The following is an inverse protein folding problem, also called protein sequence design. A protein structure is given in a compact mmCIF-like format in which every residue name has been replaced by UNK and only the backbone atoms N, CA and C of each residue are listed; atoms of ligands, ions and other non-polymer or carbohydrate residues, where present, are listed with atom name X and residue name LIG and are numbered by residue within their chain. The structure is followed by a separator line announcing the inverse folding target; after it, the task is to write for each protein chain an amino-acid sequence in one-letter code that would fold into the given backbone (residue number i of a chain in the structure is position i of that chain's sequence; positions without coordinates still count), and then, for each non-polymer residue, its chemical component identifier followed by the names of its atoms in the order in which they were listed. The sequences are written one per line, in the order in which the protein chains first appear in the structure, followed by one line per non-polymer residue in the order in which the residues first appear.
data_IF_966694086334
#
_entry.id   IF_966694086334
#
_cell.length_a   1.000
_cell.length_b   1.000
_cell.length_c   1.000
_cell.angle_alpha   90.00
_cell.angle_beta   90.00
_cell.angle_gamma   90.00
#
_symmetry.space_group_name_H-M   'P 1'
#
loop_
_entity.id
_entity.type
_entity.pdbx_description
1 polymer ?
#
# COMPACT_ATOMS: atom_id res chain seq x y z
N UNK A 1 -16.45 -19.41 -26.06
CA UNK A 1 -16.29 -18.18 -25.87
C UNK A 1 -17.29 -17.10 -25.33
N UNK A 2 -16.59 -16.75 -24.02
CA UNK A 2 -17.56 -16.19 -23.31
C UNK A 2 -17.97 -14.48 -23.90
N UNK A 3 -19.01 -14.19 -23.92
CA UNK A 3 -19.04 -12.57 -24.21
C UNK A 3 -18.60 -11.39 -24.30
N UNK A 4 -17.96 -11.70 -23.32
CA UNK A 4 -16.72 -10.60 -22.12
C UNK A 4 -15.54 -11.14 -22.26
N UNK A 5 -14.98 -12.00 -22.65
CA UNK A 5 -13.24 -12.46 -23.01
C UNK A 5 -13.26 -12.88 -21.59
N UNK A 6 -13.71 -13.12 -20.67
CA UNK A 6 -13.43 -13.40 -19.11
C UNK A 6 -13.58 -14.61 -19.29
N UNK A 7 -13.00 -15.49 -18.39
CA UNK A 7 -12.75 -17.11 -18.09
C UNK A 7 -12.13 -17.15 -16.55
N UNK A 8 -12.96 -18.28 -16.54
CA UNK A 8 -13.43 -18.69 -14.98
C UNK A 8 -11.73 -19.63 -14.30
N UNK A 9 -11.06 -19.52 -13.74
CA UNK A 9 -9.50 -19.90 -13.74
C UNK A 9 -9.84 -21.45 -13.43
N UNK A 10 -10.54 -21.17 -12.02
CA UNK A 10 -10.67 -22.66 -10.98
C UNK A 10 -10.88 -23.82 -11.59
N UNK A 11 -11.83 -23.94 -13.10
CA UNK A 11 -12.29 -24.66 -14.09
C UNK A 11 -11.58 -25.13 -15.16
N UNK A 12 -10.06 -24.36 -15.40
CA UNK A 12 -9.46 -24.74 -16.54
C UNK A 12 -8.51 -25.58 -15.92
N UNK A 13 -8.19 -25.93 -15.46
CA UNK A 13 -6.68 -27.03 -14.48
C UNK A 13 -7.60 -28.35 -13.95
N UNK A 14 -7.20 -29.53 -14.98
CA UNK A 14 -7.14 -30.92 -14.81
C UNK A 14 -6.47 -30.92 -13.20
N UNK A 15 -7.25 -30.60 -12.15
CA UNK A 15 -6.74 -30.75 -10.41
C UNK A 15 -7.56 -31.62 -9.83
N UNK A 16 -7.12 -32.58 -8.30
CA UNK A 16 -7.77 -33.10 -7.66
C UNK A 16 -8.76 -31.97 -7.11
N UNK A 17 -10.21 -32.87 -6.94
CA UNK A 17 -11.28 -31.64 -6.98
C UNK A 17 -11.06 -31.02 -4.64
N UNK A 18 -10.09 -31.12 -4.23
CA UNK A 18 -9.41 -30.87 -3.16
C UNK A 18 -8.80 -29.61 -3.45
N UNK A 19 -7.94 -29.63 -4.12
CA UNK A 19 -7.65 -27.94 -4.83
C UNK A 19 -8.14 -27.17 -5.53
N UNK A 20 -9.46 -27.93 -5.68
CA UNK A 20 -10.67 -26.70 -6.36
C UNK A 20 -11.69 -26.01 -5.42
N UNK A 21 -11.86 -27.37 -4.49
CA UNK A 21 -13.15 -26.33 -3.75
C UNK A 21 -12.29 -25.68 -2.65
N UNK A 22 -13.12 -24.80 -2.07
CA UNK A 22 -12.71 -23.31 -1.50
C UNK A 22 -13.65 -23.34 -0.02
N UNK A 23 -14.97 -23.88 -0.05
CA UNK A 23 -15.53 -23.95 0.82
C UNK A 23 -16.29 -25.32 1.47
N UNK A 24 -16.49 -25.09 3.13
CA UNK A 24 -16.91 -26.07 3.37
C UNK A 24 -18.06 -26.11 4.44
N UNK A 25 -18.89 -26.99 3.85
CA UNK A 25 -20.57 -26.64 4.50
C UNK A 25 -20.50 -27.04 5.86
N UNK A 26 -21.08 -26.16 7.13
CA UNK A 26 -20.54 -26.64 8.05
C UNK A 26 -21.24 -27.83 8.58
N UNK A 27 -22.75 -28.16 8.22
CA UNK A 27 -23.58 -29.55 8.52
C UNK A 27 -22.87 -30.45 8.12
N UNK A 28 -22.85 -30.72 6.51
CA UNK A 28 -22.66 -31.85 5.68
C UNK A 28 -21.19 -31.92 5.62
N UNK A 29 -19.96 -31.07 5.60
CA UNK A 29 -18.72 -31.33 5.87
C UNK A 29 -18.21 -31.11 4.07
N UNK A 30 -18.96 -31.28 3.43
CA UNK A 30 -18.93 -31.06 1.89
C UNK A 30 -18.69 -30.00 1.20
N UNK A 31 -17.07 -30.02 0.44
CA UNK A 31 -16.49 -29.17 -0.13
C UNK A 31 -16.86 -28.28 -1.15
N UNK A 32 -17.29 -27.50 -1.42
CA UNK A 32 -17.62 -26.66 -2.29
C UNK A 32 -16.93 -25.32 -3.24
N UNK A 33 -16.85 -25.31 -4.83
CA UNK A 33 -16.19 -24.26 -5.12
C UNK A 33 -17.47 -22.61 -5.20
N UNK A 34 -16.84 -21.95 -4.39
CA UNK A 34 -17.54 -20.70 -4.32
C UNK A 34 -16.36 -19.14 -4.56
N UNK A 35 -15.16 -19.61 -4.17
CA UNK A 35 -14.40 -18.56 -4.71
C UNK A 35 -13.96 -18.69 -6.08
N UNK A 36 -13.57 -17.59 -6.75
CA UNK A 36 -12.70 -17.67 -8.44
C UNK A 36 -12.00 -16.56 -8.30
N UNK A 37 -11.34 -17.05 -9.55
CA UNK A 37 -10.32 -16.20 -9.87
C UNK A 37 -10.90 -16.37 -11.21
N UNK A 38 -11.19 -14.85 -11.88
CA UNK A 38 -11.57 -14.51 -13.00
C UNK A 38 -10.34 -13.19 -14.36
N UNK A 39 -10.23 -14.32 -14.89
CA UNK A 39 -8.86 -13.51 -16.05
C UNK A 39 -9.56 -13.29 -16.96
N UNK A 40 -8.53 -12.37 -17.95
CA UNK A 40 -9.71 -11.99 -19.52
C UNK A 40 -8.81 -13.38 -20.46
N UNK A 41 -9.52 -13.98 -21.35
CA UNK A 41 -9.01 -14.30 -22.17
C UNK A 41 -7.36 -14.50 -22.77
N UNK A 42 -7.04 -13.19 -22.72
CA UNK A 42 -6.06 -12.58 -23.62
C UNK A 42 -4.60 -13.37 -22.99
N UNK A 43 -4.70 -13.26 -21.15
CA UNK A 43 -4.15 -13.45 -20.14
C UNK A 43 -4.09 -14.48 -19.77
N UNK A 44 -5.05 -15.38 -20.35
CA UNK A 44 -4.90 -16.83 -20.00
C UNK A 44 -3.48 -17.75 -19.61
N UNK A 45 -2.73 -17.44 -21.08
CA UNK A 45 -1.18 -17.89 -20.95
C UNK A 45 -0.54 -17.54 -20.02
N UNK A 46 -0.87 -16.11 -19.13
CA UNK A 46 0.37 -15.86 -18.64
C UNK A 46 -0.18 -16.76 -16.52
N UNK A 47 -1.26 -17.21 -16.67
CA UNK A 47 -1.64 -17.87 -15.41
C UNK A 47 -1.22 -19.80 -15.56
N UNK A 48 -0.74 -19.61 -14.52
CA UNK A 48 0.27 -21.05 -14.77
C UNK A 48 -0.81 -22.27 -13.73
N UNK A 49 -0.72 -22.07 -12.35
CA UNK A 49 -2.12 -22.23 -11.32
C UNK A 49 -2.62 -21.85 -11.20
N UNK A 50 -3.71 -22.31 -10.32
CA UNK A 50 -4.24 -21.96 -9.26
C UNK A 50 -5.24 -22.96 -8.68
N UNK A 51 -4.91 -22.97 -7.15
CA UNK A 51 -5.31 -24.01 -6.42
C UNK A 51 -6.22 -23.66 -5.19
N UNK A 52 -6.89 -24.15 -4.74
CA UNK A 52 -7.57 -23.57 -2.87
C UNK A 52 -6.08 -24.55 -2.67
N UNK A 53 -5.70 -23.73 -1.09
CA UNK A 53 -4.55 -23.90 -0.18
C UNK A 53 -5.10 -24.93 0.78
N UNK A 54 -4.17 -26.10 1.02
CA UNK A 54 -4.76 -27.07 2.45
C UNK A 54 -4.18 -26.42 3.59
N UNK A 55 -4.85 -26.97 4.54
CA UNK A 55 -4.12 -26.34 5.88
C UNK A 55 -4.58 -24.93 6.13
N UNK A 56 -5.32 -24.32 4.92
CA UNK A 56 -5.95 -22.85 5.52
C UNK A 56 -6.86 -22.78 6.24
N UNK A 57 -7.83 -24.14 6.05
CA UNK A 57 -9.40 -23.94 6.99
C UNK A 57 -8.93 -23.61 8.11
N UNK A 58 -7.79 -24.20 8.61
CA UNK A 58 -7.75 -24.16 10.23
C UNK A 58 -7.47 -22.98 11.05
N UNK A 59 -7.49 -21.69 9.99
CA UNK A 59 -8.40 -20.11 10.39
C UNK A 59 -9.50 -20.11 10.66
N UNK A 60 -10.03 -20.78 11.43
CA UNK A 60 -11.32 -20.50 11.61
C UNK A 60 -12.61 -19.82 10.75
N UNK A 61 -12.41 -20.52 9.34
CA UNK A 61 -13.02 -20.23 8.58
C UNK A 61 -13.56 -21.51 7.62
N UNK A 62 -14.74 -21.52 7.49
CA UNK A 62 -15.31 -22.29 6.49
C UNK A 62 -14.78 -22.37 4.69
N UNK A 63 -14.01 -20.95 5.24
CA UNK A 63 -13.21 -21.26 3.64
C UNK A 63 -11.59 -21.62 3.32
N UNK A 64 -11.27 -21.94 2.34
CA UNK A 64 -9.84 -22.30 2.17
C UNK A 64 -8.99 -20.82 1.34
N UNK A 65 -7.92 -20.19 1.60
CA UNK A 65 -7.24 -19.57 0.98
C UNK A 65 -7.42 -20.25 -0.72
N UNK A 66 -7.15 -19.44 -1.87
CA UNK A 66 -7.00 -19.46 -3.17
C UNK A 66 -6.12 -18.57 -4.07
N UNK A 67 -4.67 -19.82 -4.00
CA UNK A 67 -3.89 -18.65 -4.71
C UNK A 67 -3.68 -19.37 -5.93
N UNK A 68 -3.56 -18.05 -6.86
CA UNK A 68 -2.71 -18.25 -8.48
C UNK A 68 -1.65 -17.88 -8.26
N UNK A 69 -0.69 -18.64 -8.88
CA UNK A 69 0.38 -18.07 -9.76
C UNK A 69 0.35 -17.45 -11.43
N UNK A 70 1.17 -16.36 -11.60
CA UNK A 70 0.89 -15.98 -12.84
C UNK A 70 2.17 -15.23 -12.97
N UNK A 71 2.35 -15.19 -14.49
CA UNK A 71 3.41 -14.45 -15.05
C UNK A 71 3.00 -13.17 -15.71
N UNK A 72 2.54 -11.97 -14.69
CA UNK A 72 2.24 -10.88 -15.07
C UNK A 72 3.44 -9.87 -15.06
N UNK A 73 3.54 -9.29 -16.80
CA UNK A 73 4.20 -8.06 -16.90
C UNK A 73 3.05 -7.11 -16.48
N UNK A 74 3.79 -6.30 -15.54
CA UNK A 74 3.36 -4.90 -14.75
C UNK A 74 4.50 -3.50 -15.95
N UNK A 75 3.67 -3.10 -16.82
CA UNK A 75 4.64 -1.60 -17.18
C UNK A 75 4.81 -0.88 -16.31
N UNK A 76 6.01 -0.16 -16.63
CA UNK A 76 6.85 0.93 -15.30
C UNK A 76 5.70 1.84 -15.29
N UNK A 77 5.65 2.22 -14.03
CA UNK A 77 4.80 3.00 -13.22
C UNK A 77 5.13 4.11 -13.64
N UNK A 78 4.71 5.01 -14.82
CA UNK A 78 5.26 6.35 -15.35
C UNK A 78 5.05 7.81 -13.97
N UNK A 79 6.16 7.54 -13.18
CA UNK A 79 6.28 8.74 -12.65
C UNK A 79 5.87 10.16 -13.32
N UNK A 80 4.97 10.73 -12.78
CA UNK A 80 4.16 11.69 -13.13
C UNK A 80 4.65 13.10 -12.65
N UNK A 81 5.97 13.35 -11.71
CA UNK A 81 6.51 14.09 -10.84
C UNK A 81 8.05 13.72 -10.37
N UNK A 82 9.12 14.31 -11.35
CA UNK A 82 10.28 14.62 -10.47
C UNK A 82 9.82 14.93 -9.36
N UNK A 83 10.12 13.98 -8.22
CA UNK A 83 10.01 14.50 -7.01
C UNK A 83 11.12 16.08 -6.99
N UNK A 84 10.13 16.54 -6.73
CA UNK A 84 10.94 18.30 -6.57
C UNK A 84 12.16 18.12 -5.48
N UNK A 85 13.62 18.15 -6.20
CA UNK A 85 14.76 18.29 -5.28
C UNK A 85 14.43 18.59 -4.00
N UNK A 86 14.54 17.44 -3.03
CA UNK A 86 14.62 17.94 -1.56
C UNK A 86 15.71 18.88 -1.54
N UNK A 87 14.76 20.23 -1.13
CA UNK A 87 15.88 21.45 -0.93
C UNK A 87 17.29 20.93 0.15
N UNK A 88 18.40 21.11 0.06
CA UNK A 88 19.55 20.82 0.50
C UNK A 88 20.07 22.10 1.40
N UNK A 89 19.95 21.79 2.28
CA UNK A 89 20.46 23.18 3.08
C UNK A 89 22.29 23.31 2.76
N UNK A 90 22.65 24.35 2.75
CA UNK A 90 23.71 24.38 2.38
C UNK A 90 24.45 24.17 3.75
N UNK A 91 25.14 23.10 4.21
CA UNK A 91 25.79 22.93 5.82
C UNK A 91 27.44 23.07 6.06
N UNK A 92 27.77 23.32 4.33
CA UNK A 92 29.15 22.79 4.36
C UNK A 92 29.71 24.40 4.46
N UNK A 93 28.52 25.05 4.59
CA UNK A 93 29.48 26.97 5.08
C UNK A 93 29.66 26.79 6.30
N UNK A 94 29.07 25.92 7.24
CA UNK A 94 28.87 25.77 8.83
C UNK A 94 30.35 25.48 9.03
N UNK A 95 31.26 24.75 8.19
CA UNK A 95 32.52 24.39 8.44
C UNK A 95 33.56 25.37 8.83
N UNK A 96 33.13 26.81 8.53
CA UNK A 96 33.98 27.74 8.28
C UNK A 96 34.01 28.52 9.92
N UNK A 97 34.79 28.62 11.20
CA UNK A 97 34.32 28.78 12.07
C UNK A 97 33.40 30.39 12.15
N UNK A 98 34.13 30.99 11.09
CA UNK A 98 33.52 32.71 11.41
C UNK A 98 32.39 32.49 11.12
N UNK A 99 31.84 31.73 9.86
CA UNK A 99 30.48 32.11 9.36
C UNK A 99 29.32 30.89 10.48
N UNK A 100 30.19 30.23 11.16
CA UNK A 100 29.58 29.19 12.31
C UNK A 100 29.07 30.32 13.40
N UNK A 101 29.97 31.68 13.53
CA UNK A 101 29.60 32.27 15.16
C UNK A 101 28.80 33.23 14.39
N UNK A 102 28.78 33.96 12.80
CA UNK A 102 27.95 34.97 12.46
C UNK A 102 26.36 34.10 12.16
N UNK A 103 26.39 33.13 12.25
CA UNK A 103 24.99 32.34 11.98
C UNK A 103 24.67 31.84 13.35
N UNK A 104 25.16 31.99 14.36
CA UNK A 104 24.60 32.01 15.52
C UNK A 104 24.02 32.95 16.02
N UNK A 105 24.94 34.02 15.87
CA UNK A 105 24.65 35.00 16.41
C UNK A 105 23.20 35.75 15.88
N UNK A 106 23.10 35.66 14.64
CA UNK A 106 21.99 36.07 13.51
C UNK A 106 20.54 34.99 14.25
N UNK A 107 21.38 33.98 14.82
CA UNK A 107 19.80 32.94 15.17
C UNK A 107 19.33 33.74 16.51
N UNK A 108 20.56 33.66 17.58
CA UNK A 108 19.56 34.02 18.56
C UNK A 108 19.46 35.62 18.37
N UNK A 109 19.54 36.43 17.93
CA UNK A 109 19.02 37.62 18.01
C UNK A 109 17.50 37.50 17.01
N UNK A 110 17.48 36.44 16.02
CA UNK A 110 15.80 36.07 15.14
C UNK A 110 15.24 35.59 16.52
N UNK A 111 15.19 35.02 17.59
CA UNK A 111 15.01 34.03 18.62
C UNK A 111 14.49 34.65 19.70
N UNK A 112 15.44 35.98 20.01
CA UNK A 112 14.84 36.99 20.61
C UNK A 112 13.47 37.80 20.18
N UNK A 113 13.54 38.22 18.65
CA UNK A 113 12.32 38.60 18.13
C UNK A 113 10.55 37.86 18.01
N UNK A 114 11.13 36.62 18.72
CA UNK A 114 10.32 35.37 18.31
C UNK A 114 9.51 35.66 19.73
N UNK A 115 8.04 35.90 19.87
CA UNK A 115 7.40 36.43 21.33
C UNK A 115 7.27 35.19 21.87
N UNK A 116 7.56 34.74 22.87
CA UNK A 116 7.41 33.54 23.59
C UNK A 116 6.35 33.00 24.34
N UNK A 117 6.12 31.91 24.94
CA UNK A 117 4.77 31.37 25.14
C UNK A 117 4.15 31.94 26.52
N UNK A 118 4.99 33.01 26.93
CA UNK A 118 4.40 34.19 27.84
C UNK A 118 3.90 35.24 27.51
N UNK A 119 4.19 35.77 26.01
CA UNK A 119 3.41 36.55 25.45
C UNK A 119 2.54 36.19 24.35
N UNK A 120 2.53 35.07 23.92
CA UNK A 120 1.29 34.82 23.66
C UNK A 120 0.54 33.96 24.31
N UNK A 121 -1.09 34.34 24.17
CA UNK A 121 -2.36 33.45 24.85
C UNK A 121 -2.03 32.09 23.80
N UNK A 122 -2.05 31.09 24.17
CA UNK A 122 -1.94 30.10 23.41
C UNK A 122 -3.59 29.65 22.91
N UNK A 123 -4.35 30.18 24.34
CA UNK A 123 -5.72 29.66 23.52
C UNK A 123 -6.11 30.59 22.20
N UNK A 124 -5.84 32.02 22.43
CA UNK A 124 -6.10 32.91 20.92
C UNK A 124 -5.33 32.30 19.87
N UNK A 125 -3.82 31.38 19.69
CA UNK A 125 -3.39 31.28 18.84
C UNK A 125 -4.22 29.26 17.82
N UNK A 126 -4.76 29.31 19.53
CA UNK A 126 -5.47 27.38 18.89
C UNK A 126 -6.90 28.21 18.36
N UNK A 127 -7.25 29.21 18.93
CA UNK A 127 -8.41 29.69 17.89
C UNK A 127 -8.31 30.14 16.72
N UNK A 128 -7.44 31.02 16.35
CA UNK A 128 -6.76 30.96 15.13
C UNK A 128 -6.42 29.96 14.09
N UNK A 129 -6.22 29.18 14.86
CA UNK A 129 -5.84 27.49 13.84
C UNK A 129 -6.96 26.72 13.29
N UNK A 130 -7.72 26.76 14.13
CA UNK A 130 -9.39 26.34 14.20
C UNK A 130 -9.99 26.78 12.83
N UNK A 131 -10.02 27.80 12.91
CA UNK A 131 -10.88 28.97 11.88
C UNK A 131 -10.17 29.07 10.37
N UNK A 132 -8.93 28.19 10.61
CA UNK A 132 -8.36 28.38 8.86
C UNK A 132 -8.31 27.18 8.36
N UNK A 133 -9.16 25.92 8.65
CA UNK A 133 -9.92 24.74 8.34
C UNK A 133 -11.16 24.78 7.92
#
# INVERSE_FOLDING_TARGET
MCQHGLIVKNTVFHQKDQLKTTWRHPRSEHWHLLDYIIVRGRDLRDVLVTRAMKGSEDCWTDHRLVRSVMNIHLAPRHRKTQKAARRQLNVTALKDPGQQEEFQAQLYSALEQVPTADDISIQSHWEELKSAV
#
